data_IF_321933706896
#
_entry.id   IF_321933706896
#
_cell.length_a   1.000
_cell.length_b   1.000
_cell.length_c   1.000
_cell.angle_alpha   90.00
_cell.angle_beta   90.00
_cell.angle_gamma   90.00
#
_symmetry.space_group_name_H-M   'P 1'
#
loop_
_entity.id
_entity.type
_entity.pdbx_description
1 polymer ?
#
# COMPACT_ATOMS: atom_id res chain seq x y z
N UNK A 1 -15.59 5.88 15.57
CA UNK A 1 -15.42 6.11 14.07
C UNK A 1 -13.64 5.29 14.02
N UNK A 2 -13.37 4.80 13.40
CA UNK A 2 -11.83 4.75 12.97
C UNK A 2 -11.47 6.06 12.40
N UNK A 3 -10.61 6.12 12.74
CA UNK A 3 -9.93 7.69 12.66
C UNK A 3 -9.43 6.96 11.45
N UNK A 4 -9.33 7.51 10.06
CA UNK A 4 -9.15 7.03 8.68
C UNK A 4 -7.49 7.16 8.78
N UNK A 5 -6.47 6.70 7.54
CA UNK A 5 -5.30 6.55 7.20
C UNK A 5 -4.22 8.05 7.47
N UNK A 6 -5.34 9.28 7.43
CA UNK A 6 -4.50 10.57 7.73
C UNK A 6 -4.43 11.31 8.96
N UNK A 7 -4.97 10.31 9.89
CA UNK A 7 -4.69 10.32 11.89
C UNK A 7 -3.25 9.09 11.59
N UNK A 8 -2.96 8.44 11.15
CA UNK A 8 -1.86 7.68 11.48
C UNK A 8 -0.69 8.29 11.17
N UNK A 9 0.91 8.98 12.18
CA UNK A 9 1.44 9.85 12.26
C UNK A 9 2.48 9.67 11.10
N UNK A 10 2.00 9.30 9.82
CA UNK A 10 3.48 9.11 8.93
C UNK A 10 3.12 9.62 7.73
N UNK A 11 2.23 10.07 7.56
CA UNK A 11 2.25 11.08 6.10
C UNK A 11 2.50 12.40 6.56
N UNK A 12 2.03 12.88 7.42
CA UNK A 12 2.12 14.68 8.47
C UNK A 12 3.03 14.85 8.81
N UNK A 13 4.37 13.96 9.68
CA UNK A 13 5.48 13.93 9.70
C UNK A 13 6.40 13.84 8.53
N UNK A 14 6.06 13.10 7.51
CA UNK A 14 6.73 12.90 6.48
C UNK A 14 6.66 14.32 5.12
N UNK A 15 5.32 14.69 5.31
CA UNK A 15 4.95 16.42 4.19
C UNK A 15 5.98 17.27 4.96
N UNK A 16 6.52 17.20 6.27
CA UNK A 16 7.12 18.86 7.12
C UNK A 16 6.29 19.72 7.06
N UNK A 17 5.37 20.06 6.55
CA UNK A 17 4.51 20.95 6.86
C UNK A 17 3.10 20.73 7.25
N UNK A 18 2.43 21.89 7.12
CA UNK A 18 0.95 21.47 7.92
C UNK A 18 -0.39 20.78 6.61
N UNK A 19 -0.15 19.92 7.08
CA UNK A 19 -1.29 18.84 6.43
C UNK A 19 -2.28 19.60 6.40
N UNK A 20 -3.06 20.79 6.40
CA UNK A 20 -3.83 21.51 6.38
C UNK A 20 -3.65 22.46 4.94
N UNK A 21 -2.80 22.38 4.48
CA UNK A 21 -2.41 23.32 2.99
C UNK A 21 -3.07 22.25 2.04
N UNK A 22 -2.36 21.30 2.14
CA UNK A 22 -3.08 20.13 1.11
C UNK A 22 -4.47 20.37 0.33
N UNK A 23 -5.18 20.23 -0.47
CA UNK A 23 -6.18 20.06 -1.45
C UNK A 23 -6.48 18.77 -1.38
N UNK A 24 -7.39 18.17 -0.11
CA UNK A 24 -7.70 16.90 -0.06
C UNK A 24 -9.38 16.89 -0.42
N UNK A 25 -9.18 16.20 -1.71
CA UNK A 25 -10.95 16.23 -2.59
C UNK A 25 -11.61 14.82 -2.36
N UNK A 26 -10.70 14.20 -1.22
CA UNK A 26 -11.81 12.98 -1.02
C UNK A 26 -10.35 11.29 -0.16
N UNK A 27 -10.98 10.59 0.16
CA UNK A 27 -10.31 9.75 0.81
C UNK A 27 -11.00 8.31 0.54
N UNK A 28 -10.44 7.34 0.24
CA UNK A 28 -10.74 6.08 -0.05
C UNK A 28 -10.07 4.81 0.35
N UNK A 29 -10.76 3.56 1.29
CA UNK A 29 -10.24 2.01 1.31
C UNK A 29 -9.51 1.63 0.04
N UNK A 30 -10.35 1.67 -0.41
CA UNK A 30 -9.77 0.61 -2.14
C UNK A 30 -9.22 1.45 -3.12
N UNK A 31 -7.82 1.32 -3.04
CA UNK A 31 -6.69 1.84 -4.16
C UNK A 31 -7.22 1.98 -6.00
N UNK A 32 -7.99 1.16 -6.32
CA UNK A 32 -8.59 0.77 -7.34
C UNK A 32 -10.03 1.77 -7.82
N UNK A 33 -10.69 2.28 -6.74
CA UNK A 33 -11.79 2.98 -7.09
C UNK A 33 -11.21 4.60 -7.01
N UNK A 34 -9.86 4.67 -6.28
CA UNK A 34 -9.41 6.27 -6.33
C UNK A 34 -8.67 5.97 -7.58
N UNK A 35 -8.22 4.94 -8.02
CA UNK A 35 -7.06 4.96 -9.58
C UNK A 35 -8.41 5.69 -11.19
N UNK A 36 -9.56 5.12 -10.35
CA UNK A 36 -10.87 5.69 -12.01
C UNK A 36 -10.72 6.95 -11.41
N UNK A 37 -10.31 8.28 -10.56
CA UNK A 37 -10.88 9.40 -10.52
C UNK A 37 -9.40 9.77 -11.05
N UNK A 38 -8.04 9.29 -10.74
CA UNK A 38 -6.55 9.69 -11.07
C UNK A 38 -6.71 9.56 -12.53
N UNK A 39 -7.21 8.52 -13.24
CA UNK A 39 -7.43 8.27 -14.83
C UNK A 39 -8.47 9.51 -15.82
N UNK A 40 -9.37 9.82 -15.31
CA UNK A 40 -10.38 10.77 -15.34
C UNK A 40 -9.29 12.49 -15.15
N UNK A 41 -8.37 12.42 -13.86
CA UNK A 41 -7.91 13.66 -14.16
C UNK A 41 -8.49 14.51 -13.01
N UNK A 42 -9.25 13.83 -11.85
CA UNK A 42 -9.78 14.75 -10.80
C UNK A 42 -7.97 14.80 -9.83
N UNK A 43 -7.11 14.23 -9.99
CA UNK A 43 -6.01 14.79 -9.24
C UNK A 43 -5.08 13.58 -8.90
N UNK A 44 -4.50 13.22 -7.59
CA UNK A 44 -3.55 12.56 -7.91
C UNK A 44 -3.70 11.42 -6.48
N UNK A 45 -3.48 10.01 -6.15
CA UNK A 45 -3.99 9.45 -4.80
C UNK A 45 -2.64 9.14 -4.39
N UNK A 46 -2.65 9.16 -3.00
CA UNK A 46 -1.07 8.34 -2.40
C UNK A 46 -1.99 7.28 -1.42
N UNK A 47 -0.72 5.92 -2.06
CA UNK A 47 -1.31 4.56 -1.89
C UNK A 47 0.41 4.15 -2.04
N UNK A 48 0.28 2.65 -1.47
CA UNK A 48 1.46 1.57 -1.47
C UNK A 48 1.38 1.16 -3.06
N UNK A 49 2.57 1.16 -3.56
CA UNK A 49 3.18 0.65 -4.83
C UNK A 49 2.20 -0.95 -4.85
N UNK A 50 1.78 -0.96 -6.46
CA UNK A 50 1.79 -2.79 -6.67
C UNK A 50 0.06 -2.81 -6.02
N UNK A 51 -0.64 -1.68 -5.96
CA UNK A 51 -2.06 -2.23 -5.55
C UNK A 51 -3.25 -1.87 -6.88
N UNK A 52 -2.16 -1.27 -7.89
CA UNK A 52 -2.80 -0.57 -9.00
C UNK A 52 -2.09 -1.17 -10.12
N UNK A 53 -2.70 -1.33 -11.23
CA UNK A 53 -1.43 -1.30 -12.62
C UNK A 53 -1.27 -0.37 -13.04
N UNK A 54 -0.11 -0.03 -12.96
CA UNK A 54 0.94 1.27 -13.69
C UNK A 54 1.80 0.93 -15.45
N UNK A 55 0.73 -0.40 -15.72
CA UNK A 55 1.64 -0.91 -17.06
C UNK A 55 1.13 0.18 -17.46
N UNK A 56 1.75 0.70 -19.35
CA UNK A 56 1.59 1.82 -20.12
C UNK A 56 0.22 1.95 -20.73
N UNK A 57 -0.50 0.71 -20.52
CA UNK A 57 -1.97 0.95 -20.85
C UNK A 57 -2.89 1.43 -19.88
N UNK A 58 -2.56 1.76 -18.48
CA UNK A 58 -3.55 1.74 -17.60
C UNK A 58 -3.46 3.37 -17.53
N UNK A 59 -2.63 3.98 -18.20
CA UNK A 59 -2.84 5.12 -18.08
C UNK A 59 -2.12 5.97 -17.10
N UNK A 60 -1.90 5.10 -16.35
CA UNK A 60 -1.88 6.04 -14.46
C UNK A 60 0.08 5.27 -14.55
N UNK A 61 1.05 6.07 -13.39
CA UNK A 61 2.21 6.02 -13.26
C UNK A 61 2.30 6.31 -12.11
N UNK A 62 3.14 5.29 -11.41
CA UNK A 62 3.17 5.27 -9.98
C UNK A 62 4.59 6.21 -9.33
N UNK A 63 4.45 7.29 -8.54
CA UNK A 63 5.64 8.13 -8.56
C UNK A 63 6.03 8.06 -6.93
N UNK A 64 7.50 7.01 -6.78
CA UNK A 64 7.61 7.43 -5.43
C UNK A 64 7.86 8.67 -4.89
N UNK A 65 7.64 8.54 -3.58
CA UNK A 65 7.85 9.97 -3.02
C UNK A 65 9.27 10.75 -2.63
N UNK A 66 9.62 11.28 -1.98
CA UNK A 66 10.88 11.67 -2.26
C UNK A 66 11.23 12.86 -0.31
N UNK A 67 11.48 12.21 -0.17
CA UNK A 67 12.29 11.20 0.56
C UNK A 67 11.48 10.15 0.51
N UNK A 68 11.75 8.87 0.13
CA UNK A 68 11.12 7.51 0.65
C UNK A 68 10.16 6.95 1.69
N UNK A 69 9.12 6.61 1.26
CA UNK A 69 8.09 5.88 2.80
C UNK A 69 7.68 4.22 2.00
N UNK A 70 8.32 3.73 3.17
CA UNK A 70 7.53 2.27 2.63
C UNK A 70 6.78 1.82 3.67
N UNK A 71 5.75 0.95 3.03
CA UNK A 71 4.96 0.28 4.33
C UNK A 71 5.58 -0.81 4.74
N UNK A 72 5.40 -1.59 6.12
CA UNK A 72 6.51 -2.88 6.16
C UNK A 72 4.93 -3.58 6.54
N UNK A 73 4.21 -5.08 5.35
CA UNK A 73 3.19 -6.28 5.58
C UNK A 73 3.89 -6.92 6.54
N UNK A 74 2.77 -7.36 7.55
CA UNK A 74 3.53 -8.81 8.45
C UNK A 74 1.88 -9.86 8.09
N UNK A 75 2.53 -10.71 8.29
CA UNK A 75 1.28 -11.86 8.79
C UNK A 75 1.22 -12.05 10.68
N UNK A 76 0.23 -11.75 11.03
CA UNK A 76 -0.32 -12.05 12.48
C UNK A 76 -1.05 -13.01 12.90
N UNK A 77 -0.68 -13.97 13.83
CA UNK A 77 -1.78 -14.99 14.59
C UNK A 77 -1.50 -14.60 16.13
N UNK A 78 -2.28 -15.36 16.43
CA UNK A 78 -2.23 -15.54 18.15
C UNK A 78 -1.09 -15.61 18.60
N UNK A 79 -0.46 -15.11 20.09
CA UNK A 79 0.43 -15.55 20.41
C UNK A 79 0.40 -17.25 21.29
N UNK A 80 1.26 -18.27 21.25
CA UNK A 80 1.17 -19.72 21.28
C UNK A 80 0.27 -20.09 20.88
N UNK A 81 -0.42 -19.91 19.96
CA UNK A 81 -1.18 -20.78 19.14
C UNK A 81 -0.56 -21.82 18.09
N UNK A 82 -0.94 -22.79 18.34
CA UNK A 82 0.15 -24.31 17.74
C UNK A 82 -0.32 -24.15 16.34
N UNK A 83 0.76 -23.87 15.09
CA UNK A 83 -0.08 -24.00 13.99
C UNK A 83 0.00 -25.45 12.87
N UNK A 84 -1.06 -25.61 13.14
CA UNK A 84 -2.20 -26.47 12.13
C UNK A 84 -0.91 -27.62 11.23
N UNK A 85 -0.92 -28.45 10.50
CA UNK A 85 -0.27 -29.23 9.05
C UNK A 85 -1.20 -27.78 8.10
N UNK A 86 -2.33 -27.48 8.24
CA UNK A 86 -2.74 -26.53 6.87
C UNK A 86 -2.25 -25.49 6.99
N UNK A 87 -2.01 -24.84 8.51
CA UNK A 87 -1.47 -23.37 8.41
C UNK A 87 0.36 -23.56 8.06
N UNK A 88 0.83 -24.83 8.31
CA UNK A 88 1.69 -24.69 7.67
C UNK A 88 2.62 -24.91 6.35
N UNK A 89 1.45 -26.10 5.96
CA UNK A 89 1.65 -25.69 4.63
C UNK A 89 1.56 -24.30 3.60
N UNK A 90 0.28 -23.60 4.04
CA UNK A 90 0.16 -22.33 3.65
C UNK A 90 1.05 -21.33 3.73
N UNK A 91 1.76 -21.42 4.81
CA UNK A 91 2.95 -20.51 4.99
C UNK A 91 4.17 -20.97 4.43
N UNK A 92 4.35 -22.01 4.30
CA UNK A 92 5.15 -22.96 3.08
C UNK A 92 4.77 -22.25 1.07
N UNK A 93 3.68 -22.24 1.20
CA UNK A 93 3.26 -21.75 -0.07
C UNK A 93 3.93 -20.50 -0.18
N UNK A 94 3.52 -19.57 0.68
CA UNK A 94 3.48 -18.25 0.88
C UNK A 94 5.00 -17.73 0.78
N UNK A 95 5.30 -18.53 1.30
CA UNK A 95 7.11 -18.41 1.13
C UNK A 95 7.58 -18.78 0.27
N UNK A 96 7.63 -19.50 -0.92
CA UNK A 96 7.76 -19.42 -2.14
C UNK A 96 7.08 -18.45 -3.32
N UNK A 97 6.29 -18.09 -2.96
CA UNK A 97 5.28 -17.09 -3.52
C UNK A 97 6.18 -15.82 -3.47
N UNK A 98 6.66 -15.57 -2.09
CA UNK A 98 6.93 -14.24 -2.03
C UNK A 98 8.80 -14.40 -2.09
N UNK A 99 9.23 -15.32 -1.77
CA UNK A 99 10.99 -15.15 -2.47
C UNK A 99 10.96 -15.13 -3.64
N UNK A 100 10.35 -15.49 -4.65
CA UNK A 100 10.37 -15.61 -5.65
C UNK A 100 10.26 -14.33 -6.19
N UNK A 101 9.47 -13.53 -5.89
CA UNK A 101 9.26 -12.11 -6.02
C UNK A 101 9.79 -11.22 -5.39
N UNK A 102 10.68 -11.29 -4.56
CA UNK A 102 11.75 -10.59 -3.89
C UNK A 102 13.30 -10.81 -4.46
N UNK A 103 13.40 -11.75 -5.27
CA UNK A 103 14.78 -12.15 -6.12
C UNK A 103 14.67 -10.90 -7.35
N UNK A 104 15.86 -10.35 -7.01
CA UNK A 104 16.10 -8.94 -8.12
C UNK A 104 16.12 -9.69 -9.75
N UNK A 105 15.44 -9.39 -10.20
CA UNK A 105 15.72 -10.00 -11.71
C UNK A 105 17.58 -9.07 -11.78
N UNK A 106 18.10 -10.49 -11.92
CA UNK A 106 19.58 -10.08 -12.26
C UNK A 106 19.59 -9.45 -13.90
#
# INVERSE_FOLDING_TARGET
MPQGVLARRDLSGWFGRNVKSLNIVGTMNLMHNASCFVQEGYGCAIGPAGLVSDSPDSGLTFRPLDPPMSTQLAIAWKKNQPLTPAVNAFLNALREVVQSRIAPEA
#
